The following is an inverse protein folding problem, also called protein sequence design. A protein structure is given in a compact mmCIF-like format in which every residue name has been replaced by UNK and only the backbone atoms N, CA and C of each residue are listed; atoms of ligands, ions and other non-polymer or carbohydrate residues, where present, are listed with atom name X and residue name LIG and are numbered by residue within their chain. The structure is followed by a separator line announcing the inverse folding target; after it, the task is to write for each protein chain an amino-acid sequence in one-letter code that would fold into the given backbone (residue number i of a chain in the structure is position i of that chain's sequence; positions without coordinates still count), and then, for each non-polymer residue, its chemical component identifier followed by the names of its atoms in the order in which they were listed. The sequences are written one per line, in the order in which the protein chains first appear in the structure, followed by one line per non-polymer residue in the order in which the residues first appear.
data_IF_339959721594
#
_entry.id   IF_339959721594
#
_cell.length_a   1.000
_cell.length_b   1.000
_cell.length_c   1.000
_cell.angle_alpha   90.00
_cell.angle_beta   90.00
_cell.angle_gamma   90.00
#
_symmetry.space_group_name_H-M   'P 1'
#
loop_
_entity.id
_entity.type
_entity.pdbx_description
1 polymer ?
#
# COMPACT_ATOMS: atom_id res chain seq x y z
N UNK A 1 -11.01 -23.31 24.84
CA UNK A 1 -11.72 -22.18 24.31
C UNK A 1 -11.79 -21.63 23.48
N UNK A 2 -12.46 -22.12 22.09
CA UNK A 2 -11.98 -21.86 20.26
C UNK A 2 -13.17 -20.61 20.53
N UNK A 3 -12.77 -19.45 20.33
CA UNK A 3 -13.08 -18.12 19.95
C UNK A 3 -13.68 -18.45 18.46
N UNK A 4 -15.30 -18.90 18.45
CA UNK A 4 -15.38 -18.72 16.93
C UNK A 4 -15.87 -17.27 16.74
N UNK A 5 -14.78 -17.07 16.14
CA UNK A 5 -14.48 -15.61 15.37
C UNK A 5 -15.99 -15.12 14.32
N UNK A 6 -17.07 -14.14 14.28
CA UNK A 6 -17.99 -14.49 13.15
C UNK A 6 -17.37 -14.24 11.94
N UNK A 7 -17.94 -14.45 11.10
CA UNK A 7 -17.78 -14.04 9.49
C UNK A 7 -17.66 -12.32 9.19
N UNK A 8 -16.88 -11.99 8.49
CA UNK A 8 -16.64 -10.57 8.29
C UNK A 8 -18.57 -10.28 7.05
N UNK A 9 -18.60 -9.31 8.22
CA UNK A 9 -20.08 -8.91 7.58
C UNK A 9 -19.84 -7.77 6.02
N UNK A 10 -18.31 -7.37 6.20
CA UNK A 10 -18.49 -5.63 4.78
C UNK A 10 -16.73 -6.58 4.48
N UNK A 11 -16.68 -5.82 2.73
CA UNK A 11 -15.47 -5.77 2.21
C UNK A 11 -14.28 -5.63 3.23
N UNK A 12 -14.81 -4.44 4.06
CA UNK A 12 -13.73 -3.50 4.95
C UNK A 12 -13.46 -4.87 6.20
N UNK A 13 -14.23 -5.31 6.49
CA UNK A 13 -14.12 -6.33 7.58
C UNK A 13 -12.93 -7.34 7.20
N UNK A 14 -13.50 -7.88 5.84
CA UNK A 14 -12.64 -8.84 5.70
C UNK A 14 -11.40 -8.74 5.30
N UNK A 15 -11.11 -7.83 4.35
CA UNK A 15 -9.40 -7.22 3.96
C UNK A 15 -8.99 -6.75 5.45
N UNK A 16 -9.60 -5.76 6.35
CA UNK A 16 -8.35 -6.06 7.76
C UNK A 16 -8.14 -6.94 8.03
N UNK A 17 -8.92 -7.72 8.36
CA UNK A 17 -8.48 -9.74 8.90
C UNK A 17 -7.81 -10.64 8.06
N UNK A 18 -8.24 -10.19 6.97
CA UNK A 18 -6.64 -10.83 6.11
C UNK A 18 -5.63 -10.45 6.18
N UNK A 19 -5.97 -9.24 5.81
CA UNK A 19 -3.84 -8.64 5.97
C UNK A 19 -3.56 -8.53 7.49
N UNK A 20 -4.16 -8.55 8.65
CA UNK A 20 -3.78 -8.66 9.85
C UNK A 20 -3.13 -10.00 10.17
N UNK A 21 -3.69 -11.40 8.99
CA UNK A 21 -3.36 -12.74 9.29
C UNK A 21 -2.07 -12.91 8.62
N UNK A 22 -1.87 -12.37 7.24
CA UNK A 22 -1.09 -13.27 6.32
C UNK A 22 0.22 -12.13 6.50
N UNK A 23 0.57 -11.30 7.09
CA UNK A 23 2.04 -10.26 7.00
C UNK A 23 3.36 -11.55 6.18
N UNK A 24 3.50 -12.34 7.55
CA UNK A 24 4.68 -13.23 7.29
C UNK A 24 4.10 -14.00 5.63
N UNK A 25 3.23 -14.32 5.62
CA UNK A 25 2.76 -15.05 3.85
C UNK A 25 3.30 -13.84 2.56
N UNK A 26 2.77 -12.82 3.09
CA UNK A 26 3.25 -11.43 1.97
C UNK A 26 4.75 -11.36 1.94
N UNK A 27 5.41 -11.58 3.23
CA UNK A 27 6.44 -11.15 3.17
C UNK A 27 7.70 -12.34 2.51
N UNK A 28 7.26 -13.42 2.47
CA UNK A 28 7.75 -14.74 2.02
C UNK A 28 7.58 -15.39 0.81
N UNK A 29 6.48 -14.55 -0.05
CA UNK A 29 6.26 -14.76 -1.15
C UNK A 29 5.67 -13.34 -1.78
N UNK A 30 4.69 -12.78 -2.20
CA UNK A 30 4.29 -11.63 -2.93
C UNK A 30 5.34 -10.78 -2.16
N UNK A 31 5.60 -10.20 -1.34
CA UNK A 31 6.50 -9.20 -1.14
C UNK A 31 7.69 -9.35 -2.25
N UNK A 32 8.24 -10.28 -2.21
CA UNK A 32 9.40 -10.67 -3.33
C UNK A 32 9.28 -9.94 -5.14
N UNK A 33 7.93 -10.64 -5.56
CA UNK A 33 7.02 -10.41 -6.35
C UNK A 33 6.69 -8.68 -6.68
N UNK A 34 5.78 -8.22 -5.60
CA UNK A 34 6.29 -6.63 -5.86
C UNK A 34 6.97 -5.82 -5.74
N UNK A 35 7.97 -6.41 -5.12
CA UNK A 35 9.40 -5.60 -4.96
C UNK A 35 10.11 -5.00 -6.04
N UNK A 36 9.58 -5.93 -7.04
CA UNK A 36 10.66 -5.79 -8.59
C UNK A 36 10.11 -4.24 -9.22
N UNK A 37 8.81 -4.09 -8.87
CA UNK A 37 7.91 -2.75 -9.31
C UNK A 37 8.12 -1.45 -8.37
N UNK A 38 9.04 -1.61 -7.29
CA UNK A 38 9.75 -0.03 -6.77
C UNK A 38 10.11 0.62 -7.06
N UNK A 39 11.35 0.44 -7.73
CA UNK A 39 12.22 0.85 -8.49
C UNK A 39 11.79 1.55 -9.87
N UNK A 40 11.14 1.12 -10.56
CA UNK A 40 9.83 1.62 -11.50
C UNK A 40 9.16 2.14 -11.10
N UNK A 41 8.42 2.32 -10.32
CA UNK A 41 7.36 3.18 -9.57
C UNK A 41 7.92 4.35 -9.10
N UNK A 42 8.95 4.12 -8.12
CA UNK A 42 9.93 5.86 -7.72
C UNK A 42 10.25 6.07 -8.91
N UNK A 43 10.82 5.98 -9.89
CA UNK A 43 11.60 6.23 -10.88
C UNK A 43 10.40 6.88 -12.29
N UNK A 44 9.14 6.60 -12.26
CA UNK A 44 8.19 6.98 -12.88
C UNK A 44 7.72 8.46 -12.47
N UNK A 45 7.38 8.40 -10.68
CA UNK A 45 7.24 10.09 -10.30
C UNK A 45 8.73 10.59 -9.45
N UNK A 46 10.21 10.02 -10.63
CA UNK A 46 11.11 11.15 -10.09
C UNK A 46 11.22 11.69 -8.76
N UNK A 47 11.02 10.96 -7.78
CA UNK A 47 11.50 11.12 -6.09
C UNK A 47 12.40 11.35 -6.03
N UNK A 48 12.80 12.66 -5.03
CA UNK A 48 13.70 13.90 -4.97
C UNK A 48 13.99 13.90 -3.59
N UNK A 49 15.23 14.32 -3.77
CA UNK A 49 15.71 14.16 -2.12
C UNK A 49 15.04 15.33 -1.02
N UNK A 50 14.35 16.48 -1.58
CA UNK A 50 13.62 17.44 -1.35
C UNK A 50 12.09 16.76 -0.69
N UNK A 51 11.47 15.52 -1.62
CA UNK A 51 10.47 15.41 -1.43
C UNK A 51 9.87 14.80 0.00
N UNK A 52 8.65 15.32 0.28
CA UNK A 52 7.73 14.85 1.67
C UNK A 52 6.86 13.54 0.69
N UNK A 53 7.24 12.49 0.85
CA UNK A 53 6.45 11.08 0.51
C UNK A 53 5.68 10.68 1.30
N UNK A 54 4.38 10.49 0.44
CA UNK A 54 3.49 9.38 1.24
C UNK A 54 3.15 7.89 0.50
N UNK A 55 3.79 6.78 0.96
CA UNK A 55 2.89 5.85 0.66
C UNK A 55 1.68 4.91 1.58
N UNK A 56 0.98 4.84 0.81
CA UNK A 56 -0.62 4.57 1.30
C UNK A 56 -0.80 2.88 0.74
N UNK A 57 -1.19 2.60 2.14
CA UNK A 57 -1.22 0.81 1.67
C UNK A 57 0.14 0.54 2.20
N UNK A 58 1.15 0.87 2.57
CA UNK A 58 2.31 0.89 2.61
C UNK A 58 2.78 -0.80 2.62
N UNK A 59 1.94 -1.23 3.70
CA UNK A 59 2.12 -2.61 4.10
C UNK A 59 3.35 -3.08 4.99
N UNK A 60 4.43 -4.21 4.81
CA UNK A 60 5.83 -4.14 5.65
C UNK A 60 6.36 -2.95 4.92
N UNK A 61 6.01 -1.86 4.13
CA UNK A 61 7.09 -0.69 4.25
C UNK A 61 8.04 -0.07 3.18
N UNK A 62 8.14 -1.66 2.24
CA UNK A 62 9.14 -1.49 1.26
C UNK A 62 9.52 -0.37 0.23
N UNK A 63 8.14 -0.06 0.42
CA UNK A 63 7.93 1.08 -0.95
C UNK A 63 8.63 2.08 -0.22
N UNK A 64 8.16 2.52 1.18
CA UNK A 64 8.44 3.67 2.04
C UNK A 64 10.19 3.83 2.11
N UNK A 65 10.33 2.50 2.69
CA UNK A 65 11.90 2.40 2.88
C UNK A 65 12.72 2.94 1.38
N UNK A 66 12.12 2.18 0.01
CA UNK A 66 12.91 2.32 -0.75
C UNK A 66 12.84 3.87 -1.05
N UNK A 67 11.69 4.53 -1.10
CA UNK A 67 11.86 6.20 -1.40
C UNK A 67 12.32 7.20 -0.15
N UNK A 68 12.88 6.42 1.33
CA UNK A 68 13.75 6.77 2.10
C UNK A 68 14.96 7.10 1.61
N UNK A 69 15.64 5.94 0.39
CA UNK A 69 16.73 6.44 0.14
C UNK A 69 17.18 7.13 -1.09
N UNK A 70 16.22 7.99 -1.28
CA UNK A 70 15.76 9.03 -2.24
C UNK A 70 15.59 10.37 -1.41
N UNK A 71 14.52 10.74 -0.83
CA UNK A 71 13.78 11.34 -0.26
C UNK A 71 14.40 11.53 1.33
N UNK A 72 14.48 12.89 2.07
CA UNK A 72 14.12 12.50 3.32
C UNK A 72 13.19 12.55 4.24
N UNK A 73 12.16 13.01 3.67
CA UNK A 73 11.03 12.82 4.64
C UNK A 73 9.93 11.59 4.12
N UNK A 74 10.08 10.71 4.27
CA UNK A 74 8.95 9.55 4.00
C UNK A 74 7.95 9.08 5.03
N UNK A 75 6.18 8.58 4.87
CA UNK A 75 5.63 8.33 5.85
C UNK A 75 4.67 7.22 4.66
N UNK A 76 4.72 6.32 5.55
CA UNK A 76 3.93 5.10 5.45
C UNK A 76 2.85 4.68 6.35
N UNK A 77 2.05 4.76 5.29
CA UNK A 77 0.14 4.60 6.11
C UNK A 77 -0.31 3.31 5.74
N UNK A 78 -0.92 2.63 6.59
CA UNK A 78 -1.90 1.17 6.41
C UNK A 78 -2.64 1.03 7.01
N UNK A 79 -4.00 0.98 6.97
CA UNK A 79 -5.15 0.16 7.77
C UNK A 79 -4.98 -1.16 8.96
N UNK A 80 -3.85 -1.99 8.41
CA UNK A 80 -3.51 -3.28 9.77
C UNK A 80 -2.26 -2.52 10.62
N UNK A 81 -2.71 -2.70 12.16
CA UNK A 81 -1.51 -2.40 12.95
C UNK A 81 -0.44 -3.59 12.56
N UNK A 82 -0.75 -4.62 12.81
CA UNK A 82 -0.23 -5.95 12.10
C UNK A 82 1.24 -5.55 11.08
N UNK A 83 0.47 -4.72 9.92
CA UNK A 83 1.54 -4.25 8.76
C UNK A 83 2.59 -3.43 9.48
N UNK A 84 1.70 -2.10 10.17
CA UNK A 84 2.47 -1.17 10.64
C UNK A 84 3.29 -1.23 11.55
N UNK A 85 3.58 -2.67 12.71
CA UNK A 85 3.93 -2.88 13.56
C UNK A 85 5.45 -3.44 13.13
N UNK A 86 5.52 -4.20 11.64
CA UNK A 86 6.22 -4.96 10.62
C UNK A 86 6.95 -4.29 9.89
N UNK A 87 6.68 -2.71 9.69
CA UNK A 87 7.51 -2.04 8.77
C UNK A 87 8.05 -0.78 9.82
N UNK A 88 7.61 -0.90 10.97
CA UNK A 88 8.19 -0.34 12.31
C UNK A 88 9.37 -0.52 12.82
N UNK A 89 9.26 -1.89 12.65
CA UNK A 89 10.30 -3.07 13.00
C UNK A 89 11.25 -2.78 12.25
N UNK A 90 10.76 -3.36 10.89
CA UNK A 90 12.18 -3.35 9.40
C UNK A 90 13.03 -1.81 9.34
N UNK A 91 12.06 -0.96 9.58
CA UNK A 91 12.36 0.17 8.85
C UNK A 91 12.56 1.37 9.92
N UNK A 92 13.04 1.29 11.45
CA UNK A 92 13.27 2.24 12.54
C UNK A 92 13.43 3.45 12.03
N UNK A 93 13.92 3.73 10.96
CA UNK A 93 14.02 5.68 10.54
C UNK A 93 13.23 5.95 9.72
N UNK A 94 12.33 5.14 10.01
CA UNK A 94 10.78 6.07 8.82
C UNK A 94 9.56 5.87 9.62
N UNK A 95 8.70 6.98 9.52
CA UNK A 95 7.55 7.51 10.08
C UNK A 95 6.13 6.68 9.75
N UNK A 96 5.59 5.56 10.43
CA UNK A 96 4.26 5.00 9.67
C UNK A 96 2.78 5.29 10.78
N UNK A 97 2.17 5.18 10.19
CA UNK A 97 0.93 5.27 10.73
C UNK A 97 -0.19 4.23 10.39
N UNK A 98 -0.76 3.81 11.35
CA UNK A 98 -2.22 3.02 11.17
C UNK A 98 -3.10 3.98 10.90
N UNK A 99 -4.28 3.71 9.65
CA UNK A 99 -5.05 4.86 9.00
C UNK A 99 -5.68 4.14 7.95
N UNK A 100 -6.97 5.07 7.62
CA UNK A 100 -8.14 4.53 6.55
C UNK A 100 -7.11 5.31 5.36
N UNK A 101 -7.48 4.90 4.21
CA UNK A 101 -6.51 5.69 2.70
C UNK A 101 -8.07 6.29 2.34
N UNK A 102 -9.28 5.94 2.63
CA UNK A 102 -10.58 6.94 2.67
C UNK A 102 -10.72 7.86 3.22
N UNK A 103 -9.55 8.50 4.33
CA UNK A 103 -9.59 9.38 5.07
C UNK A 103 -8.36 9.51 5.82
N UNK A 104 -7.64 10.37 4.77
CA UNK A 104 -6.47 10.02 5.42
C UNK A 104 -5.82 11.60 6.16
N UNK A 105 -5.54 10.94 7.66
CA UNK A 105 -5.40 12.08 9.25
C UNK A 105 -4.10 12.85 8.36
N UNK A 106 -4.29 13.70 7.61
CA UNK A 106 -3.14 14.55 6.76
C UNK A 106 -3.32 15.50 6.77
N UNK A 107 -3.22 16.49 5.93
CA UNK A 107 -3.63 18.31 6.18
C UNK A 107 -3.42 18.49 4.44
N UNK A 108 -4.19 18.97 3.93
CA UNK A 108 -4.26 19.37 2.65
C UNK A 108 -3.16 19.54 1.68
N UNK A 109 -3.00 19.03 1.03
CA UNK A 109 -1.44 20.34 -0.16
C UNK A 109 -0.04 19.40 0.83
N UNK A 110 0.11 18.54 1.64
CA UNK A 110 1.11 18.42 2.78
C UNK A 110 1.96 17.21 1.97
N UNK A 111 1.85 16.83 0.59
CA UNK A 111 2.84 15.78 0.41
C UNK A 111 3.59 16.22 -1.25
N UNK A 112 4.54 15.67 -1.57
CA UNK A 112 5.23 16.22 -2.79
C UNK A 112 4.86 15.17 -3.53
N UNK A 113 5.02 14.04 -3.28
CA UNK A 113 5.00 12.83 -3.92
C UNK A 113 3.58 11.76 -3.02
N UNK A 114 2.77 11.27 -3.75
CA UNK A 114 2.13 10.08 -3.01
C UNK A 114 2.21 8.70 -3.47
N UNK A 115 2.38 7.69 -2.62
CA UNK A 115 2.17 6.33 -3.69
C UNK A 115 1.23 5.58 -3.44
N UNK A 116 0.93 4.33 -4.02
CA UNK A 116 0.06 3.54 -3.79
C UNK A 116 0.44 1.98 -4.67
N UNK A 117 1.30 1.67 -4.14
CA UNK A 117 1.60 0.09 -4.58
C UNK A 117 1.28 -1.28 -4.56
N UNK A 118 0.16 -1.84 -5.20
CA UNK A 118 -0.92 -2.37 -5.38
C UNK A 118 -1.59 -2.50 -4.10
N UNK A 119 -1.90 -1.72 -3.71
CA UNK A 119 -2.78 -1.59 -2.44
C UNK A 119 -4.52 -1.16 -2.94
N UNK A 120 -4.99 -0.73 -3.96
CA UNK A 120 -6.06 -0.19 -4.61
C UNK A 120 -7.02 -0.79 -4.54
N UNK A 121 -6.82 -1.83 -4.98
CA UNK A 121 -7.65 -3.40 -5.15
C UNK A 121 -8.17 -3.67 -3.68
N UNK A 122 -7.95 -3.73 -2.59
CA UNK A 122 -8.17 -3.44 -1.16
C UNK A 122 -9.05 -2.51 -0.22
N UNK A 123 -9.29 -1.38 -1.14
CA UNK A 123 -9.72 -0.60 -0.55
C UNK A 123 -11.21 -0.26 -1.03
N UNK A 124 -11.97 -0.40 0.02
CA UNK A 124 -13.86 -0.50 0.22
C UNK A 124 -14.06 0.39 -0.92
N UNK A 125 -13.85 1.85 -1.24
CA UNK A 125 -14.36 2.75 -1.64
C UNK A 125 -12.47 3.33 -2.58
N UNK A 126 -12.03 2.86 -3.66
CA UNK A 126 -10.96 3.43 -4.30
C UNK A 126 -10.95 4.50 -4.83
N UNK A 127 -12.50 5.11 -5.11
CA UNK A 127 -12.73 6.46 -5.51
C UNK A 127 -12.53 7.36 -4.49
N UNK A 128 -12.78 6.87 -2.98
CA UNK A 128 -12.73 8.14 -2.22
C UNK A 128 -11.19 8.14 -1.54
N UNK A 129 -10.76 6.70 -1.51
CA UNK A 129 -9.10 6.70 -1.34
C UNK A 129 -7.89 7.78 -2.61
N UNK A 130 -8.78 7.80 -3.70
CA UNK A 130 -7.78 8.29 -4.73
C UNK A 130 -8.56 10.10 -4.60
N UNK A 131 -9.71 10.31 -4.45
CA UNK A 131 -9.62 11.75 -3.74
C UNK A 131 -8.95 12.27 -2.69
N UNK A 132 -8.77 11.42 -1.59
CA UNK A 132 -7.69 11.69 -0.32
C UNK A 132 -6.74 11.66 -0.78
N UNK A 133 -6.09 10.80 -1.52
CA UNK A 133 -4.65 11.15 -2.00
C UNK A 133 -4.24 12.12 -3.10
N UNK A 134 -5.10 12.64 -3.77
CA UNK A 134 -5.66 13.72 -4.30
C UNK A 134 -4.99 15.50 -3.25
N UNK A 135 -6.35 14.90 -2.32
CA UNK A 135 -6.57 15.85 -1.50
C UNK A 135 -4.92 16.51 -0.93
N UNK A 136 -4.36 14.99 -0.47
CA UNK A 136 -3.07 15.27 0.09
C UNK A 136 -1.85 15.75 -0.24
N UNK A 137 -1.83 15.83 -1.77
CA UNK A 137 -1.27 16.03 -3.04
C UNK A 137 -1.16 17.74 -3.19
N UNK A 138 -0.03 18.03 -3.21
CA UNK A 138 0.44 19.84 -3.14
C UNK A 138 -0.11 19.90 -4.82
N UNK A 139 -0.42 21.22 -5.10
CA UNK A 139 -0.47 21.61 -6.57
C UNK A 139 0.90 21.41 -7.38
N UNK A 140 1.06 20.38 -8.34
CA UNK A 140 2.68 20.29 -8.91
C UNK A 140 3.23 19.13 -8.19
N UNK A 141 2.28 18.48 -7.30
CA UNK A 141 3.08 17.08 -7.23
C UNK A 141 2.71 16.24 -7.58
N UNK A 142 3.09 14.68 -7.36
CA UNK A 142 3.39 13.63 -8.39
C UNK A 142 2.63 12.72 -7.58
N UNK A 143 2.10 11.62 -8.47
CA UNK A 143 1.14 10.53 -7.84
C UNK A 143 1.40 9.51 -8.57
N UNK A 144 2.24 8.24 -7.97
CA UNK A 144 2.18 7.16 -8.47
C UNK A 144 1.26 5.89 -8.70
N UNK A 145 0.87 5.10 -9.10
CA UNK A 145 0.09 3.56 -8.93
C UNK A 145 0.56 2.47 -9.90
N UNK A 146 0.99 1.19 -8.72
CA UNK A 146 1.33 0.01 -9.39
C UNK A 146 -0.15 -1.02 -9.05
N UNK A 147 -0.35 -1.89 -9.98
CA UNK A 147 -1.80 -2.21 -9.96
C UNK A 147 -1.60 -3.60 -10.76
N UNK A 148 -1.63 -4.74 -10.21
CA UNK A 148 -1.87 -5.66 -11.54
C UNK A 148 -2.38 -5.70 -12.81
N UNK A 149 -1.90 -6.46 -13.59
CA UNK A 149 -2.72 -5.94 -15.21
C UNK A 149 -3.78 -7.47 -14.94
N UNK A 150 -4.25 -6.74 -15.94
CA UNK A 150 -6.05 -7.53 -15.95
C UNK A 150 -5.03 -8.80 -16.45
N UNK A 151 -6.35 -10.00 -15.93
CA UNK A 151 -6.02 -11.37 -16.44
C UNK A 151 -5.26 -12.30 -17.53
N UNK A 152 -5.98 -11.60 -18.96
CA UNK A 152 -5.05 -12.07 -19.85
C UNK A 152 -3.66 -11.38 -20.42
N UNK A 153 -3.52 -10.39 -19.73
CA UNK A 153 -1.87 -9.91 -19.94
C UNK A 153 -1.33 -10.23 -18.51
N UNK A 154 -1.64 -11.21 -17.60
CA UNK A 154 -1.13 -11.54 -16.70
C UNK A 154 -1.19 -12.71 -16.57
N UNK A 155 -0.01 -13.67 -16.93
CA UNK A 155 -0.05 -15.27 -17.24
C UNK A 155 -0.10 -15.75 -16.08
N UNK A 156 0.40 -15.70 -14.98
CA UNK A 156 0.10 -15.64 -12.94
C UNK A 156 -0.71 -16.06 -13.18
N UNK A 157 -1.58 -14.61 -13.13
CA UNK A 157 -3.04 -14.90 -12.67
C UNK A 157 -3.91 -15.70 -13.41
N UNK A 158 -3.80 -15.42 -14.57
CA UNK A 158 -5.21 -15.81 -15.88
C UNK A 158 -4.40 -17.96 -15.81
N UNK A 159 -3.47 -18.31 -15.24
CA UNK A 159 -3.82 -19.68 -14.89
C UNK A 159 -4.45 -19.82 -13.48
N UNK A 160 -4.34 -18.92 -12.67
CA UNK A 160 -4.60 -19.18 -11.30
C UNK A 160 -6.20 -19.16 -11.71
N UNK A 161 -7.17 -18.24 -12.29
CA UNK A 161 -8.35 -17.83 -12.47
C UNK A 161 -8.76 -18.91 -12.66
N UNK A 162 -8.49 -19.43 -14.36
CA UNK A 162 -8.79 -20.45 -15.00
C UNK A 162 -8.78 -21.85 -14.19
N UNK A 163 -7.95 -21.79 -13.01
CA UNK A 163 -8.08 -22.54 -12.19
C UNK A 163 -9.11 -22.78 -11.17
N UNK A 164 -9.35 -21.93 -10.80
CA UNK A 164 -10.42 -21.49 -9.73
C UNK A 164 -11.90 -21.76 -10.47
N UNK A 165 -12.10 -21.52 -11.87
CA UNK A 165 -13.44 -21.58 -12.48
C UNK A 165 -13.75 -22.55 -13.21
N UNK A 166 -13.09 -24.02 -12.78
CA UNK A 166 -13.74 -24.99 -13.01
C UNK A 166 -14.51 -25.52 -11.65
#
# INVERSE_FOLDING_TARGET
MTSTESAPTTFREFEHRAWQSVVKLYEDYFGKLTAQCIEPLLDTVHVQATDKVLDIATGPGYIAAAAARRAANVTGLDFSSEMIATASKLHPGITFREGDAGQLPFDDASFDVVLIGFGILHFPDPDRALREAWRVLRKGGRFGLSVWAAPDKAAGFGIIMRAVEK
#
